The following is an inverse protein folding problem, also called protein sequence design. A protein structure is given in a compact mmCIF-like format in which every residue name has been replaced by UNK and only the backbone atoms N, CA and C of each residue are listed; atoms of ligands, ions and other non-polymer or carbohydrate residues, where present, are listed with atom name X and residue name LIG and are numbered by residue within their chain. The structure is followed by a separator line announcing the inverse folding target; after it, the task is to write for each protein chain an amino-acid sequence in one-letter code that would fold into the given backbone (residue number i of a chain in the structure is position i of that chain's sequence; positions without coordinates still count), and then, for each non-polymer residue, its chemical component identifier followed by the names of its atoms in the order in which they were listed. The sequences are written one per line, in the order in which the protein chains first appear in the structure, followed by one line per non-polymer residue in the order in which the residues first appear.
data_IF_930916596004
#
_entry.id   IF_930916596004
#
_cell.length_a   1.000
_cell.length_b   1.000
_cell.length_c   1.000
_cell.angle_alpha   90.00
_cell.angle_beta   90.00
_cell.angle_gamma   90.00
#
_symmetry.space_group_name_H-M   'P 1'
#
loop_
_entity.id
_entity.type
_entity.pdbx_description
1 polymer ?
#
# COMPACT_ATOMS: atom_id res chain seq x y z
N UNK A 1 -15.53 8.35 -28.54
CA UNK A 1 -15.59 7.42 -27.48
C UNK A 1 -15.60 8.35 -25.79
N UNK A 2 -17.10 8.10 -25.63
CA UNK A 2 -17.52 9.03 -24.52
C UNK A 2 -16.58 9.41 -23.46
N UNK A 3 -16.61 10.76 -23.44
CA UNK A 3 -15.68 10.78 -21.82
C UNK A 3 -16.03 10.81 -20.45
N UNK A 4 -17.80 9.74 -20.45
CA UNK A 4 -18.51 9.86 -19.63
C UNK A 4 -18.28 8.75 -18.69
N UNK A 5 -17.44 7.97 -19.61
CA UNK A 5 -16.97 6.25 -19.06
C UNK A 5 -15.84 6.04 -18.90
N UNK A 6 -14.75 7.54 -18.85
CA UNK A 6 -13.72 6.89 -17.82
C UNK A 6 -13.84 8.01 -16.38
N UNK A 7 -14.51 8.69 -16.45
CA UNK A 7 -14.92 9.39 -14.56
C UNK A 7 -15.43 7.73 -13.92
N UNK A 8 -16.49 7.27 -14.39
CA UNK A 8 -17.01 6.30 -13.70
C UNK A 8 -15.94 4.58 -13.76
N UNK A 9 -14.68 4.48 -14.57
CA UNK A 9 -13.81 3.63 -14.39
C UNK A 9 -12.75 4.45 -13.13
N UNK A 10 -12.36 5.30 -13.78
CA UNK A 10 -11.22 6.24 -12.47
C UNK A 10 -12.16 6.00 -11.03
N UNK A 11 -13.31 6.36 -11.09
CA UNK A 11 -14.13 6.24 -9.19
C UNK A 11 -14.13 4.79 -8.76
N UNK A 12 -14.43 3.80 -10.06
CA UNK A 12 -14.60 2.36 -9.00
C UNK A 12 -13.15 1.98 -9.02
N UNK A 13 -11.85 2.19 -10.25
CA UNK A 13 -10.23 1.97 -9.80
C UNK A 13 -9.97 2.69 -8.42
N UNK A 14 -10.39 3.82 -8.41
CA UNK A 14 -9.96 4.69 -6.98
C UNK A 14 -10.58 3.82 -5.75
N UNK A 15 -11.90 2.98 -5.92
CA UNK A 15 -12.58 2.27 -5.18
C UNK A 15 -12.15 1.14 -4.54
N UNK A 16 -11.42 -0.07 -5.84
CA UNK A 16 -10.99 -1.00 -5.23
C UNK A 16 -9.61 -0.61 -4.84
N UNK A 17 -8.91 0.30 -5.09
CA UNK A 17 -7.37 0.52 -4.55
C UNK A 17 -7.47 0.77 -3.22
N UNK A 18 -8.93 1.95 -2.97
CA UNK A 18 -9.25 2.53 -1.44
C UNK A 18 -9.30 0.87 -0.57
N UNK A 19 -10.33 0.15 -0.84
CA UNK A 19 -10.09 -1.14 -0.17
C UNK A 19 -9.30 -2.10 0.06
N UNK A 20 -8.19 -2.58 -1.34
CA UNK A 20 -7.06 -3.28 -0.92
C UNK A 20 -5.89 -1.96 -0.11
N UNK A 21 -5.88 -0.73 0.13
CA UNK A 21 -5.22 0.14 0.65
C UNK A 21 -6.03 -0.12 2.41
N UNK A 22 -6.57 -0.14 2.70
CA UNK A 22 -7.29 -0.74 4.25
C UNK A 22 -7.17 -2.30 4.10
N UNK A 23 -7.05 -3.02 3.59
CA UNK A 23 -6.65 -4.59 3.98
C UNK A 23 -5.05 -4.51 4.07
N UNK A 24 -4.44 -3.54 3.65
CA UNK A 24 -2.72 -3.33 3.65
C UNK A 24 -2.37 -3.41 5.25
N UNK A 25 -3.34 -2.11 5.24
CA UNK A 25 -3.23 -1.42 6.96
C UNK A 25 -3.66 -2.31 7.90
N UNK A 26 -5.26 -3.16 7.07
CA UNK A 26 -5.06 -3.82 8.72
C UNK A 26 -4.31 -5.28 8.91
N UNK A 27 -3.73 -5.95 7.68
CA UNK A 27 -2.61 -6.62 7.36
C UNK A 27 -1.35 -6.65 8.63
N UNK A 28 -0.43 -4.93 8.02
CA UNK A 28 0.53 -4.54 8.76
C UNK A 28 -0.11 -4.33 10.11
N UNK A 29 -1.04 -3.86 10.81
CA UNK A 29 -1.76 -4.01 12.02
C UNK A 29 -1.78 -5.55 12.70
N UNK A 30 -2.53 -6.30 12.23
CA UNK A 30 -2.13 -7.95 12.71
C UNK A 30 -0.61 -8.25 12.84
N UNK A 31 0.11 -8.04 12.04
CA UNK A 31 1.79 -8.52 11.87
C UNK A 31 2.27 -8.09 13.04
N UNK A 32 2.03 -6.65 13.18
CA UNK A 32 2.87 -5.80 13.94
C UNK A 32 1.70 -4.57 15.01
N UNK A 33 0.94 -5.38 15.77
CA UNK A 33 0.10 -4.96 16.76
C UNK A 33 0.89 -3.29 17.40
N UNK A 34 2.46 -3.61 18.20
CA UNK A 34 2.33 -2.36 18.29
C UNK A 34 3.15 -1.13 17.59
N UNK A 35 2.88 -1.58 16.32
CA UNK A 35 3.08 -0.44 15.25
C UNK A 35 1.94 0.71 14.81
N UNK A 36 2.27 2.09 14.81
CA UNK A 36 1.15 3.19 14.69
C UNK A 36 1.10 3.37 13.34
N UNK A 37 0.14 3.08 12.60
CA UNK A 37 -0.09 2.88 10.96
C UNK A 37 -0.60 4.39 10.69
N UNK A 38 0.09 5.30 9.78
CA UNK A 38 -0.18 6.93 9.53
C UNK A 38 -0.38 7.22 8.55
N UNK A 39 -0.21 5.99 7.54
CA UNK A 39 -0.76 6.14 6.11
C UNK A 39 -0.21 5.06 5.03
N UNK A 40 -0.88 5.26 3.81
CA UNK A 40 -0.83 4.08 2.83
C UNK A 40 -0.52 4.98 1.80
N UNK A 41 0.68 4.55 0.69
CA UNK A 41 1.21 5.05 -0.44
C UNK A 41 1.10 3.99 -1.35
N UNK A 42 0.05 4.32 -2.16
CA UNK A 42 -0.21 3.08 -3.73
C UNK A 42 1.44 3.59 -4.19
N UNK A 43 1.84 2.49 -5.17
CA UNK A 43 3.21 2.23 -5.54
C UNK A 43 2.81 1.51 -6.95
N UNK A 44 2.24 0.40 -7.27
CA UNK A 44 2.24 -0.28 -8.39
C UNK A 44 0.43 -1.23 -8.70
N UNK A 45 -0.16 -0.65 -9.85
CA UNK A 45 -1.16 -1.90 -9.99
C UNK A 45 -0.39 -2.98 -10.92
N UNK A 46 -0.42 -4.22 -10.40
CA UNK A 46 -0.17 -5.03 -11.26
C UNK A 46 -1.17 -5.89 -11.91
N UNK A 47 -1.03 -6.89 -12.96
CA UNK A 47 -2.39 -7.83 -13.45
C UNK A 47 -2.68 -8.55 -12.13
N UNK A 48 -2.31 -8.84 -11.05
CA UNK A 48 -2.93 -9.80 -10.02
C UNK A 48 -2.87 -9.49 -8.77
N UNK A 49 -2.13 -8.21 -8.41
CA UNK A 49 -2.35 -7.44 -7.48
C UNK A 49 -2.23 -6.10 -7.40
N UNK A 50 -2.28 -5.71 -5.88
CA UNK A 50 -2.15 -4.12 -5.87
C UNK A 50 -0.54 -3.73 -4.88
N UNK A 51 -0.13 -3.11 -5.04
CA UNK A 51 1.15 -3.35 -4.22
C UNK A 51 1.08 -1.35 -3.58
N UNK A 52 1.12 -1.55 -1.97
CA UNK A 52 1.01 -0.32 -1.47
C UNK A 52 2.40 -0.13 -0.37
N UNK A 53 2.85 0.95 -0.22
CA UNK A 53 3.77 1.43 1.16
C UNK A 53 2.82 1.53 2.07
N UNK A 54 3.00 0.70 3.20
CA UNK A 54 2.19 1.16 4.43
C UNK A 54 3.19 2.05 5.35
N UNK A 55 3.00 3.00 5.80
CA UNK A 55 4.08 3.77 6.68
C UNK A 55 3.57 3.43 8.05
N UNK A 56 4.75 3.62 8.84
CA UNK A 56 4.28 3.21 10.52
C UNK A 56 5.43 4.06 11.02
N UNK A 57 4.94 4.28 12.50
CA UNK A 57 5.78 4.84 13.36
C UNK A 57 6.01 3.71 14.42
N UNK A 58 7.07 3.03 15.02
CA UNK A 58 7.26 2.49 15.89
C UNK A 58 7.75 3.71 17.56
N UNK A 59 6.87 3.12 18.57
CA UNK A 59 6.33 4.47 19.63
C UNK A 59 7.62 4.85 19.98
N UNK A 60 8.80 4.23 19.47
CA UNK A 60 10.65 4.88 20.00
C UNK A 60 11.32 5.48 19.14
N UNK A 61 10.40 5.32 17.83
CA UNK A 61 11.38 6.00 16.31
C UNK A 61 10.79 7.46 16.08
N UNK A 62 10.96 8.60 16.65
CA UNK A 62 10.53 9.93 16.11
C UNK A 62 11.19 10.31 14.70
N UNK A 63 12.05 9.41 14.21
CA UNK A 63 12.54 9.87 12.60
C UNK A 63 11.75 9.73 11.34
N UNK A 64 12.11 11.19 10.56
CA UNK A 64 11.30 11.20 9.44
C UNK A 64 12.73 10.50 8.36
N UNK A 65 12.30 10.35 7.25
CA UNK A 65 10.99 9.62 7.28
C UNK A 65 10.34 8.40 7.89
N UNK A 66 9.15 8.44 8.03
CA UNK A 66 8.32 7.36 8.87
C UNK A 66 8.61 5.81 7.73
N UNK A 67 9.18 4.97 8.53
CA UNK A 67 9.36 3.60 8.01
C UNK A 67 8.26 3.45 7.20
N UNK A 68 8.25 2.20 5.79
CA UNK A 68 7.53 1.59 5.56
C UNK A 68 7.51 0.15 5.33
N UNK A 69 6.76 -0.28 5.37
CA UNK A 69 6.57 -2.12 4.76
C UNK A 69 5.91 -1.83 3.61
N UNK A 70 6.66 -2.49 2.41
CA UNK A 70 5.76 -3.00 1.13
C UNK A 70 4.35 -4.27 1.62
N UNK A 71 3.22 -3.85 0.95
CA UNK A 71 2.72 -5.04 0.94
C UNK A 71 1.85 -5.31 -0.41
N UNK A 72 1.79 -6.23 -0.48
CA UNK A 72 1.29 -6.73 -1.71
C UNK A 72 -0.72 -7.21 -1.39
N UNK A 73 -1.04 -6.79 -1.80
CA UNK A 73 -2.69 -7.27 -1.90
C UNK A 73 -3.45 -7.97 -3.21
N UNK A 74 -3.28 -8.89 -3.40
CA UNK A 74 -4.69 -10.09 -4.40
C UNK A 74 -5.54 -9.18 -4.66
N UNK A 75 -5.82 -9.56 -5.96
CA UNK A 75 -7.35 -8.71 -6.61
C UNK A 75 -8.51 -9.73 -6.20
N UNK A 76 -7.90 -10.61 -6.47
CA UNK A 76 -9.57 -11.71 -6.91
C UNK A 76 -9.40 -12.36 -5.08
N UNK A 77 -8.45 -12.92 -4.54
CA UNK A 77 -8.84 -13.71 -3.20
C UNK A 77 -8.61 -12.35 -2.14
N UNK A 78 -7.97 -11.01 -2.29
CA UNK A 78 -8.07 -10.11 -1.10
C UNK A 78 -6.90 -10.40 -0.49
N UNK A 79 -6.04 -11.38 -0.61
CA UNK A 79 -4.56 -11.79 0.83
C UNK A 79 -3.96 -11.00 0.29
N UNK A 80 -3.78 -10.76 1.55
CA UNK A 80 -2.29 -9.50 1.82
C UNK A 80 -1.18 -10.14 2.17
N UNK A 81 -0.01 -9.81 2.01
CA UNK A 81 1.49 -10.63 1.69
C UNK A 81 2.36 -9.76 1.57
N UNK A 82 3.61 -9.65 2.48
CA UNK A 82 4.39 -8.67 2.21
C UNK A 82 5.89 -9.00 1.55
N UNK A 83 6.04 -7.92 1.19
CA UNK A 83 7.16 -7.85 -0.16
C UNK A 83 8.21 -7.53 0.54
N UNK A 84 9.53 -7.48 -0.44
CA UNK A 84 11.00 -7.35 0.10
C UNK A 84 11.10 -5.78 0.04
N UNK A 85 11.46 -5.08 0.98
CA UNK A 85 11.08 -3.33 1.27
C UNK A 85 12.75 -3.08 1.25
N UNK A 86 13.41 -3.37 0.25
CA UNK A 86 14.88 -3.09 -0.06
C UNK A 86 15.41 -2.49 -1.45
N UNK A 87 16.09 -1.47 -1.58
CA UNK A 87 16.27 -0.48 -2.58
C UNK A 87 16.32 -1.20 -3.81
N UNK A 88 16.53 -2.00 -3.72
CA UNK A 88 16.54 -3.79 -4.71
C UNK A 88 14.83 -3.69 -5.43
N UNK A 89 13.75 -3.72 -4.35
CA UNK A 89 12.81 -3.89 -5.16
C UNK A 89 12.24 -2.76 -5.96
N UNK A 90 11.48 -2.76 -7.14
CA UNK A 90 11.08 -2.10 -8.03
C UNK A 90 10.36 -0.95 -7.43
N UNK A 91 9.31 -1.39 -6.11
CA UNK A 91 8.39 -1.10 -5.60
C UNK A 91 8.91 0.07 -4.72
N UNK A 92 9.99 -0.04 -3.86
CA UNK A 92 10.90 0.98 -3.52
C UNK A 92 10.82 2.88 -3.55
N UNK A 93 10.71 3.09 -2.89
CA UNK A 93 9.94 5.06 -2.28
C UNK A 93 11.40 5.56 -2.54
N UNK A 94 11.99 5.82 -4.09
CA UNK A 94 13.59 6.64 -4.05
C UNK A 94 13.11 8.06 -3.19
N UNK A 95 14.53 8.14 -2.66
CA UNK A 95 14.89 9.54 -2.17
C UNK A 95 14.40 9.50 -0.58
N UNK A 96 13.52 8.66 -0.30
CA UNK A 96 13.39 8.41 1.19
C UNK A 96 14.77 7.71 2.04
N UNK A 97 15.71 8.37 2.95
CA UNK A 97 16.67 8.04 3.43
C UNK A 97 16.78 8.51 4.86
#
# INVERSE_FOLDING_TARGET
MIPFLRGILGRIFDGEARSAARVAEGFLRSQYPDFVVHGTLFRAKELERFVFAVTYDKTDFPYRPSPYWLVAVDRESGEASFLETTPESPHWIRGRK
#
